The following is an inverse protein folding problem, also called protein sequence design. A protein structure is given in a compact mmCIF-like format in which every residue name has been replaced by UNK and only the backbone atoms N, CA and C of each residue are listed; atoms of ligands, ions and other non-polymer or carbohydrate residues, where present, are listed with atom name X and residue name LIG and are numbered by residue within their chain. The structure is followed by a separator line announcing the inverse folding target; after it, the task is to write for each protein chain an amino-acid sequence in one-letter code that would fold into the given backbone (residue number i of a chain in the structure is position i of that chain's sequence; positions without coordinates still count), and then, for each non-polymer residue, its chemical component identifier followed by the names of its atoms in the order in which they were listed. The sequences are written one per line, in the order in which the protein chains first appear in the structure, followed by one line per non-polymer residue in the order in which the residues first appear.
data_IF_489776171837
#
_entry.id   IF_489776171837
#
_cell.length_a   1.000
_cell.length_b   1.000
_cell.length_c   1.000
_cell.angle_alpha   90.00
_cell.angle_beta   90.00
_cell.angle_gamma   90.00
#
_symmetry.space_group_name_H-M   'P 1'
#
loop_
_entity.id
_entity.type
_entity.pdbx_description
1 polymer ?
#
# COMPACT_ATOMS: atom_id res chain seq x y z
N UNK A 1 6.42 5.40 9.31
CA UNK A 1 6.53 4.35 8.62
C UNK A 1 7.09 4.73 7.62
N UNK A 2 6.52 5.50 6.13
CA UNK A 2 6.98 5.92 4.83
C UNK A 2 8.54 6.51 5.46
N UNK A 3 8.63 7.56 6.48
CA UNK A 3 9.84 8.49 6.21
C UNK A 3 10.43 7.85 7.37
N UNK A 4 10.16 6.80 8.06
CA UNK A 4 11.29 5.65 8.32
C UNK A 4 12.00 5.10 7.22
N UNK A 5 11.55 5.00 5.99
CA UNK A 5 11.97 4.32 5.13
C UNK A 5 12.91 5.55 4.20
N UNK A 6 12.72 6.62 4.49
CA UNK A 6 12.93 7.74 3.69
C UNK A 6 12.17 8.26 2.58
N UNK A 7 10.94 7.90 2.21
CA UNK A 7 10.30 7.60 1.42
C UNK A 7 9.56 9.20 1.22
N UNK A 8 8.69 10.25 0.57
CA UNK A 8 7.93 10.70 0.43
C UNK A 8 6.29 9.80 -0.18
N UNK A 9 5.25 10.64 -0.16
CA UNK A 9 4.35 9.75 -0.28
C UNK A 9 3.98 9.31 -1.74
N UNK A 10 4.65 10.23 -2.51
CA UNK A 10 4.92 9.84 -4.19
C UNK A 10 5.62 8.87 -4.24
N UNK A 11 7.16 8.99 -3.57
CA UNK A 11 7.72 7.56 -4.16
C UNK A 11 7.48 6.46 -3.55
N UNK A 12 6.69 6.35 -2.29
CA UNK A 12 5.68 5.23 -1.73
C UNK A 12 4.68 4.62 -2.95
N UNK A 13 4.36 5.31 -3.32
CA UNK A 13 2.78 5.49 -4.65
C UNK A 13 3.72 4.73 -5.58
N UNK A 14 4.68 4.87 -6.34
CA UNK A 14 5.13 4.65 -7.31
C UNK A 14 6.06 3.38 -6.76
N UNK A 15 6.14 2.67 -5.81
CA UNK A 15 6.33 1.31 -5.32
C UNK A 15 5.42 0.34 -5.27
N UNK A 16 4.37 0.74 -5.63
CA UNK A 16 3.02 0.25 -5.42
C UNK A 16 2.29 0.33 -6.60
N UNK A 17 1.79 -1.23 -7.37
CA UNK A 17 1.23 -1.25 -8.35
C UNK A 17 -0.59 -1.06 -8.26
N UNK A 18 -1.38 -0.61 -9.22
CA UNK A 18 -2.55 -0.34 -8.90
C UNK A 18 -3.45 -1.57 -9.25
N UNK A 19 -4.71 -2.26 -9.15
CA UNK A 19 -4.91 -3.24 -9.05
C UNK A 19 -5.43 -3.76 -10.52
N UNK A 20 -5.08 -2.63 -11.42
CA UNK A 20 -4.67 -3.11 -12.78
C UNK A 20 -3.57 -3.66 -13.35
N UNK A 21 -2.48 -3.76 -12.49
CA UNK A 21 -1.15 -3.69 -12.56
C UNK A 21 -0.44 -2.95 -13.88
N UNK A 22 -0.88 -1.81 -14.14
CA UNK A 22 -0.61 -0.75 -15.46
C UNK A 22 -0.18 -0.10 -15.09
N UNK A 23 -0.53 0.48 -13.84
CA UNK A 23 0.22 1.78 -13.19
C UNK A 23 0.56 1.63 -11.86
N UNK A 24 1.06 2.47 -10.98
CA UNK A 24 1.36 2.24 -9.66
C UNK A 24 -0.47 3.65 -9.21
N UNK A 25 0.09 3.41 -7.46
CA UNK A 25 -1.05 4.25 -6.90
C UNK A 25 -0.42 5.45 -7.29
N UNK A 26 -1.65 6.54 -6.88
CA UNK A 26 -1.23 7.98 -6.70
C UNK A 26 -0.69 8.24 -5.58
N UNK A 27 -0.18 9.94 -5.08
CA UNK A 27 0.23 10.43 -3.93
C UNK A 27 -1.31 10.43 -3.14
N UNK A 28 -2.35 10.93 -3.85
CA UNK A 28 -3.53 11.14 -3.12
C UNK A 28 -4.25 10.18 -2.10
N UNK A 29 -3.87 8.55 -2.98
CA UNK A 29 -3.95 7.73 -2.03
C UNK A 29 -3.46 7.63 -1.10
N UNK A 30 -1.95 7.68 -0.77
CA UNK A 30 -0.93 7.89 0.34
C UNK A 30 -1.47 8.58 1.24
N UNK A 31 -2.12 9.97 1.03
CA UNK A 31 -2.18 11.14 1.52
C UNK A 31 -3.79 10.69 2.28
N UNK A 32 -4.83 10.08 1.88
CA UNK A 32 -5.83 9.92 2.21
C UNK A 32 -5.67 8.74 3.88
N UNK A 33 -4.84 7.61 3.34
CA UNK A 33 -4.41 6.19 4.20
C UNK A 33 -3.57 7.28 5.61
N UNK A 34 -2.94 8.15 5.10
CA UNK A 34 -2.04 8.40 5.90
C UNK A 34 -3.44 9.35 7.40
N UNK A 35 -4.19 10.34 6.40
CA UNK A 35 -4.97 11.00 7.29
C UNK A 35 -6.30 10.51 7.67
N UNK A 36 -6.22 9.27 7.58
CA UNK A 36 -7.53 8.00 8.01
C UNK A 36 -8.96 8.67 7.13
N UNK A 37 -8.52 9.54 6.12
CA UNK A 37 -9.91 9.54 5.59
C UNK A 37 -10.15 8.14 4.51
N UNK A 38 -9.79 7.27 4.05
CA UNK A 38 -10.00 6.12 3.46
C UNK A 38 -9.09 5.29 3.76
N UNK A 39 -9.08 3.65 4.20
CA UNK A 39 -8.92 2.58 4.71
C UNK A 39 -8.03 2.25 3.23
N UNK A 40 -6.99 1.54 3.85
CA UNK A 40 -5.95 0.84 2.22
C UNK A 40 -6.70 -0.32 2.06
N UNK A 41 -6.98 -0.46 1.04
CA UNK A 41 -7.38 -1.96 -0.18
C UNK A 41 -6.61 -2.35 -0.80
N UNK A 42 -5.42 -3.33 -0.09
CA UNK A 42 -4.24 -3.95 -0.96
C UNK A 42 -4.78 -5.30 -0.79
N UNK A 43 -4.63 -5.53 -2.47
CA UNK A 43 -4.54 -7.22 -2.69
C UNK A 43 -3.53 -7.81 -2.10
N UNK A 44 -3.02 -9.09 -1.79
CA UNK A 44 -2.17 -9.42 -1.54
C UNK A 44 -0.32 -9.25 -2.10
N UNK A 45 -0.50 -9.18 -3.35
CA UNK A 45 0.59 -8.40 -4.22
C UNK A 45 0.93 -7.29 -4.06
N UNK A 46 -0.04 -6.28 -3.81
CA UNK A 46 0.44 -4.84 -3.23
C UNK A 46 0.69 -4.81 -2.40
N UNK A 47 0.00 -5.62 -0.92
CA UNK A 47 0.34 -5.62 0.43
C UNK A 47 2.31 -5.93 -0.12
N UNK A 48 2.71 -6.93 -0.45
CA UNK A 48 4.03 -7.39 -0.41
C UNK A 48 4.63 -6.15 -1.01
N UNK A 49 4.38 -5.53 -1.86
CA UNK A 49 4.88 -4.40 -2.57
C UNK A 49 5.28 -3.32 -1.97
N UNK A 50 3.94 -2.86 -0.88
CA UNK A 50 3.61 -2.23 0.25
C UNK A 50 5.03 -2.46 1.30
N UNK A 51 4.96 -3.70 1.64
CA UNK A 51 6.14 -4.21 3.05
C UNK A 51 7.50 -4.12 2.41
N UNK A 52 7.87 -4.53 1.05
CA UNK A 52 8.96 -4.52 0.17
C UNK A 52 9.86 -2.76 0.33
N UNK A 53 8.83 -1.96 -0.14
CA UNK A 53 8.95 -0.29 -0.18
C UNK A 53 9.11 -0.14 1.13
N UNK A 54 8.97 -0.37 2.58
CA UNK A 54 8.85 0.09 3.84
C UNK A 54 9.96 -0.45 4.16
N UNK A 55 10.75 -2.00 3.64
CA UNK A 55 11.16 -2.59 4.31
C UNK A 55 11.36 -3.15 5.65
N UNK A 56 9.81 -3.51 5.62
CA UNK A 56 9.23 -4.08 6.48
C UNK A 56 8.59 -5.47 6.71
N UNK A 57 8.35 -6.51 7.57
CA UNK A 57 7.68 -7.35 7.66
C UNK A 57 6.21 -6.95 7.64
N UNK A 58 5.32 -7.85 7.28
CA UNK A 58 3.89 -7.81 7.74
C UNK A 58 3.35 -7.59 8.99
N UNK A 59 4.20 -8.45 9.91
CA UNK A 59 3.88 -8.37 11.30
C UNK A 59 4.65 -6.73 11.91
N UNK A 60 5.10 -6.32 11.13
CA UNK A 60 6.04 -5.23 11.67
C UNK A 60 4.79 -3.82 11.51
N UNK A 61 3.30 -3.89 10.57
CA UNK A 61 2.94 -3.36 10.44
C UNK A 61 1.63 -3.13 11.58
N UNK A 62 1.08 -1.83 11.50
CA UNK A 62 -0.03 -1.32 12.58
C UNK A 62 -1.13 -2.60 12.14
N UNK A 63 -1.96 -3.03 12.90
CA UNK A 63 -3.19 -3.85 12.74
C UNK A 63 -4.06 -3.28 12.60
N UNK A 64 -4.48 -1.72 12.23
CA UNK A 64 -5.59 -1.15 11.59
C UNK A 64 -5.39 -1.28 9.67
N UNK A 65 -3.86 -1.42 9.86
CA UNK A 65 -4.02 -1.83 8.28
C UNK A 65 -5.14 -3.87 7.93
N UNK A 66 -5.89 -3.20 7.92
CA UNK A 66 -7.38 -4.17 7.22
C UNK A 66 -6.75 -4.76 6.07
N UNK A 67 -6.42 -6.31 5.77
CA UNK A 67 -6.13 -6.33 5.21
C UNK A 67 -7.51 -7.37 4.43
N UNK A 68 -8.12 -6.24 3.58
CA UNK A 68 -8.94 -7.32 2.24
C UNK A 68 -8.64 -7.95 1.64
N UNK A 69 -8.50 -9.32 2.09
CA UNK A 69 -8.30 -10.38 0.78
C UNK A 69 -9.41 -10.14 0.31
N UNK A 70 -8.73 -9.38 -1.05
CA UNK A 70 -9.74 -9.12 -2.74
C UNK A 70 -9.45 -10.69 -3.39
N UNK A 71 -9.68 -11.25 -3.28
CA UNK A 71 -9.70 -12.81 -4.29
C UNK A 71 -10.36 -12.06 -6.02
N UNK A 72 -9.41 -11.58 -6.46
CA UNK A 72 -9.43 -11.63 -8.26
C UNK A 72 -9.74 -12.31 -9.17
N UNK A 73 -9.59 -13.71 -8.24
CA UNK A 73 -9.79 -14.84 -8.95
C UNK A 73 -11.00 -15.20 -10.06
N UNK A 74 -11.96 -14.21 -9.61
CA UNK A 74 -13.11 -14.48 -10.82
C UNK A 74 -12.71 -13.19 -12.04
N UNK A 75 -12.48 -13.85 -13.14
CA UNK A 75 -12.33 -12.94 -14.26
C UNK A 75 -12.69 -14.52 -15.31
#
# INVERSE_FOLDING_TARGET
MREEAGLTQIELAKQIPDKTRTRTLSQSAISRWESGQDEPELTVFQMKAFCRALGKSLDELPDDFILRIIDDSEK
#
